data_IF_599442151352
#
_entry.id   IF_599442151352
#
_cell.length_a   1.000
_cell.length_b   1.000
_cell.length_c   1.000
_cell.angle_alpha   90.00
_cell.angle_beta   90.00
_cell.angle_gamma   90.00
#
_symmetry.space_group_name_H-M   'P 1'
#
loop_
_entity.id
_entity.type
_entity.pdbx_description
1 polymer ?
#
# COMPACT_ATOMS: atom_id res chain seq x y z
N UNK A 1 -19.09 -31.26 34.69
CA UNK A 1 -18.92 -32.08 33.16
C UNK A 1 -19.77 -31.25 32.38
N UNK A 2 -19.70 -30.49 31.02
CA UNK A 2 -20.47 -30.15 30.17
C UNK A 2 -21.69 -30.89 30.15
N UNK A 3 -23.05 -30.02 30.10
CA UNK A 3 -24.12 -31.45 29.99
C UNK A 3 -24.38 -31.04 28.65
N UNK A 4 -25.25 -32.21 28.21
CA UNK A 4 -25.71 -32.80 27.03
C UNK A 4 -26.81 -31.15 26.17
N UNK A 5 -27.23 -30.87 27.14
CA UNK A 5 -27.45 -29.35 26.24
C UNK A 5 -26.57 -28.32 26.05
N UNK A 6 -25.79 -28.72 26.61
CA UNK A 6 -24.07 -26.99 26.41
C UNK A 6 -23.88 -28.04 25.41
N UNK A 7 -23.19 -29.08 24.99
CA UNK A 7 -22.86 -29.69 24.05
C UNK A 7 -23.86 -29.25 22.34
N UNK A 8 -25.12 -29.66 22.88
CA UNK A 8 -25.80 -29.09 21.61
C UNK A 8 -25.94 -27.80 20.90
N UNK A 9 -26.13 -26.87 21.78
CA UNK A 9 -25.77 -25.88 21.62
C UNK A 9 -24.56 -25.36 21.21
N UNK A 10 -22.90 -25.88 22.00
CA UNK A 10 -21.88 -25.41 20.62
C UNK A 10 -21.83 -26.09 19.75
N UNK A 11 -22.51 -27.32 18.87
CA UNK A 11 -22.64 -27.83 18.02
C UNK A 11 -23.48 -27.03 17.08
N UNK A 12 -24.72 -27.08 17.48
CA UNK A 12 -25.59 -25.39 16.54
C UNK A 12 -24.50 -24.13 15.93
N UNK A 13 -23.92 -23.72 17.28
CA UNK A 13 -22.98 -22.48 17.07
C UNK A 13 -21.93 -22.60 15.96
N UNK A 14 -21.49 -24.01 16.01
CA UNK A 14 -19.84 -23.77 15.76
C UNK A 14 -20.74 -24.74 14.10
N UNK A 15 -22.09 -25.25 14.00
CA UNK A 15 -21.94 -25.38 12.17
C UNK A 15 -22.71 -23.82 12.16
N UNK A 16 -23.26 -22.96 12.78
CA UNK A 16 -23.47 -21.78 12.15
C UNK A 16 -22.14 -21.15 11.80
N UNK A 17 -21.56 -20.94 12.58
CA UNK A 17 -19.99 -20.37 11.97
C UNK A 17 -19.30 -21.16 10.63
N UNK A 18 -19.87 -22.09 11.07
CA UNK A 18 -18.85 -22.89 9.42
C UNK A 18 -20.14 -22.33 8.49
N UNK A 19 -21.45 -21.88 8.38
CA UNK A 19 -21.90 -21.90 7.28
C UNK A 19 -21.79 -20.10 6.99
N UNK A 20 -21.32 -19.23 8.05
CA UNK A 20 -21.10 -18.21 7.90
C UNK A 20 -19.86 -18.19 7.27
N UNK A 21 -18.84 -18.52 7.69
CA UNK A 21 -17.18 -18.79 7.12
C UNK A 21 -17.32 -18.94 5.37
N UNK A 22 -18.57 -20.11 5.15
CA UNK A 22 -18.29 -20.14 4.04
C UNK A 22 -18.58 -19.35 3.04
N UNK A 23 -19.79 -18.70 3.66
CA UNK A 23 -20.58 -17.83 2.65
C UNK A 23 -19.53 -16.72 2.70
N UNK A 24 -18.50 -16.23 3.81
CA UNK A 24 -17.13 -15.36 3.21
C UNK A 24 -15.94 -15.61 2.88
N UNK A 25 -16.06 -17.07 2.49
CA UNK A 25 -14.94 -17.69 1.50
C UNK A 25 -15.30 -17.24 0.19
N UNK A 26 -16.65 -17.64 -0.19
CA UNK A 26 -17.53 -17.15 -1.31
C UNK A 26 -17.28 -15.76 -1.40
N UNK A 27 -17.28 -15.11 -0.51
CA UNK A 27 -17.70 -13.24 -1.46
C UNK A 27 -15.65 -12.85 -1.48
N UNK A 28 -15.23 -13.34 -0.46
CA UNK A 28 -14.11 -13.17 -0.72
C UNK A 28 -13.52 -13.58 -1.75
N UNK A 29 -13.34 -14.86 -2.37
CA UNK A 29 -13.06 -15.50 -4.05
C UNK A 29 -13.74 -14.49 -4.68
N UNK A 30 -15.07 -13.84 -4.92
CA UNK A 30 -15.65 -13.11 -5.93
C UNK A 30 -14.80 -11.63 -5.80
N UNK A 31 -14.83 -10.96 -4.84
CA UNK A 31 -13.89 -9.97 -4.88
C UNK A 31 -12.33 -10.41 -5.21
N UNK A 32 -11.42 -11.31 -5.11
CA UNK A 32 -10.26 -11.40 -5.54
C UNK A 32 -10.28 -11.85 -6.85
N UNK A 33 -11.15 -12.35 -7.32
CA UNK A 33 -11.61 -12.35 -8.90
C UNK A 33 -11.57 -11.43 -9.64
N UNK A 34 -12.58 -10.32 -9.38
CA UNK A 34 -12.67 -9.03 -9.94
C UNK A 34 -11.50 -7.77 -9.85
N UNK A 35 -10.74 -8.28 -8.61
CA UNK A 35 -9.57 -7.68 -8.30
C UNK A 35 -8.47 -7.78 -9.46
N UNK A 36 -8.27 -9.39 -9.67
CA UNK A 36 -7.61 -10.01 -10.65
C UNK A 36 -7.93 -9.75 -12.09
N UNK A 37 -9.20 -10.25 -12.08
CA UNK A 37 -9.43 -9.49 -13.44
C UNK A 37 -8.83 -7.78 -13.91
N UNK A 38 -9.17 -6.84 -13.15
CA UNK A 38 -9.03 -5.46 -12.87
C UNK A 38 -7.36 -5.46 -13.54
N UNK A 39 -6.87 -6.13 -12.22
CA UNK A 39 -5.39 -5.66 -12.71
C UNK A 39 -4.89 -6.79 -14.05
N UNK A 40 -5.29 -7.33 -14.52
CA UNK A 40 -5.05 -8.50 -15.63
C UNK A 40 -5.49 -7.02 -16.98
N UNK A 41 -6.61 -6.67 -16.95
CA UNK A 41 -6.52 -5.77 -17.95
C UNK A 41 -6.53 -4.26 -18.11
N UNK A 42 -5.30 -3.88 -16.59
CA UNK A 42 -4.98 -2.59 -16.25
C UNK A 42 -3.19 -2.49 -17.23
N UNK A 43 -2.51 -4.45 -16.96
CA UNK A 43 -1.20 -4.67 -17.26
C UNK A 43 -0.81 -4.05 -18.03
N UNK A 44 -1.01 -4.35 -19.56
CA UNK A 44 -0.96 -4.07 -20.84
C UNK A 44 -0.43 -2.91 -20.59
N UNK A 45 -1.65 -2.24 -20.35
CA UNK A 45 -1.69 -0.35 -20.55
C UNK A 45 -0.57 0.64 -19.45
N UNK A 46 -0.15 -0.28 -18.28
CA UNK A 46 0.99 0.24 -18.00
C UNK A 46 2.08 -0.22 -18.16
N UNK A 47 2.27 -1.40 -18.68
CA UNK A 47 3.58 -2.07 -19.35
C UNK A 47 4.07 -0.99 -20.68
N UNK A 48 3.45 -0.36 -21.58
CA UNK A 48 3.27 0.02 -22.52
C UNK A 48 2.83 1.84 -22.54
N UNK A 49 2.57 2.05 -21.23
CA UNK A 49 3.22 4.05 -20.57
C UNK A 49 4.38 3.57 -20.06
N UNK A 50 5.18 2.59 -19.57
CA UNK A 50 6.02 2.49 -18.96
C UNK A 50 7.31 2.57 -20.24
N UNK A 51 7.22 1.66 -21.12
CA UNK A 51 7.73 1.85 -22.23
C UNK A 51 8.35 2.96 -23.01
N UNK A 52 6.91 3.52 -22.92
CA UNK A 52 6.92 5.10 -23.65
C UNK A 52 7.84 6.17 -22.52
N UNK A 53 7.48 6.48 -21.33
CA UNK A 53 7.98 7.37 -20.95
C UNK A 53 9.56 6.57 -20.38
N UNK A 54 9.95 5.26 -20.17
CA UNK A 54 11.50 4.99 -20.54
C UNK A 54 12.52 5.88 -21.59
N UNK A 55 11.38 5.63 -22.88
CA UNK A 55 11.87 5.48 -24.09
C UNK A 55 12.12 7.57 -24.61
N UNK A 56 10.99 8.32 -23.72
CA UNK A 56 11.17 9.58 -23.89
C UNK A 56 12.59 10.05 -22.84
N UNK A 57 12.02 9.62 -21.27
CA UNK A 57 13.05 9.80 -20.44
C UNK A 57 14.72 9.70 -21.12
N UNK A 58 15.34 8.72 -22.00
CA UNK A 58 16.32 8.56 -22.72
C UNK A 58 16.63 9.50 -23.51
N UNK A 59 15.90 10.64 -24.18
CA UNK A 59 15.92 11.10 -25.46
C UNK A 59 15.76 12.49 -24.89
N UNK A 60 15.12 13.12 -23.92
CA UNK A 60 15.02 14.24 -23.26
C UNK A 60 16.13 14.68 -21.80
N UNK A 61 16.47 15.60 -21.87
CA UNK A 61 17.36 16.25 -21.29
C UNK A 61 16.88 16.90 -19.67
N UNK A 62 17.62 15.44 -18.45
CA UNK A 62 16.87 15.58 -17.13
C UNK A 62 16.37 16.94 -16.95
N UNK A 63 17.42 17.82 -17.31
CA UNK A 63 16.97 19.16 -16.86
C UNK A 63 15.44 20.20 -16.94
N UNK A 64 14.68 19.25 -17.85
CA UNK A 64 13.78 20.06 -18.92
C UNK A 64 12.34 19.84 -18.20
N UNK A 65 12.63 18.82 -16.87
CA UNK A 65 10.98 18.52 -16.19
C UNK A 65 11.65 18.07 -14.57
N UNK A 66 10.76 19.22 -13.74
CA UNK A 66 11.48 18.27 -12.26
C UNK A 66 11.54 16.74 -11.82
N UNK A 67 10.73 15.72 -12.19
CA UNK A 67 10.70 14.81 -12.16
C UNK A 67 11.83 13.77 -12.65
N UNK A 68 12.52 14.44 -13.91
CA UNK A 68 13.62 13.87 -14.26
C UNK A 68 14.75 14.09 -13.94
N UNK A 69 15.05 15.25 -13.02
CA UNK A 69 16.21 15.73 -12.65
C UNK A 69 16.63 14.50 -11.57
N UNK A 70 17.66 14.61 -11.68
CA UNK A 70 18.88 13.87 -10.54
C UNK A 70 18.70 14.46 -9.79
N UNK A 71 18.17 14.39 -8.48
CA UNK A 71 18.69 15.67 -7.40
C UNK A 71 19.93 14.50 -6.39
N UNK A 72 21.15 15.38 -6.34
CA UNK A 72 22.10 14.74 -5.09
C UNK A 72 21.54 14.61 -3.53
N UNK A 73 21.62 14.04 -3.10
CA UNK A 73 21.44 13.82 -1.62
C UNK A 73 21.93 14.86 -0.79
N UNK A 74 20.96 15.69 -0.50
CA UNK A 74 21.62 16.72 0.97
C UNK A 74 21.88 15.99 1.97
N UNK A 75 22.47 16.49 3.09
CA UNK A 75 22.92 16.37 4.58
C UNK A 75 20.98 16.17 5.24
N UNK A 76 19.94 17.02 4.30
CA UNK A 76 18.88 17.63 4.80
C UNK A 76 17.49 16.37 4.90
N UNK A 77 18.11 16.15 3.35
CA UNK A 77 17.23 15.43 1.84
C UNK A 77 16.30 14.26 2.90
N UNK A 78 15.08 13.96 2.89
CA UNK A 78 14.02 12.96 3.35
C UNK A 78 13.84 11.85 1.90
N UNK A 79 13.93 10.85 2.46
CA UNK A 79 12.76 9.77 1.35
C UNK A 79 11.83 9.68 2.06
N UNK A 80 10.58 9.69 0.82
CA UNK A 80 9.59 9.46 0.93
C UNK A 80 8.85 7.91 0.84
N UNK A 81 8.68 7.31 1.87
CA UNK A 81 8.11 5.53 1.96
C UNK A 81 6.80 5.51 1.77
N UNK A 82 6.34 4.89 0.82
CA UNK A 82 4.71 4.77 1.05
C UNK A 82 4.53 3.14 1.05
N UNK A 83 3.93 3.44 2.49
CA UNK A 83 3.59 1.65 3.25
C UNK A 83 2.04 1.49 2.81
N UNK A 84 2.00 0.34 1.93
CA UNK A 84 0.50 0.06 1.43
C UNK A 84 0.15 -1.28 2.31
N UNK A 85 -0.81 -1.13 2.81
CA UNK A 85 -1.10 -2.34 4.01
C UNK A 85 -2.75 -2.45 3.57
N UNK A 86 -3.52 -3.11 4.18
CA UNK A 86 -4.62 -3.50 4.04
C UNK A 86 -5.46 -2.44 5.51
N UNK A 87 -6.75 -2.43 4.87
CA UNK A 87 -7.81 -1.72 6.05
C UNK A 87 -8.18 -3.06 7.53
N UNK A 88 -8.33 -4.21 6.80
CA UNK A 88 -8.85 -5.56 7.59
C UNK A 88 -7.85 -6.18 7.82
N UNK A 89 -7.89 -7.19 8.69
CA UNK A 89 -7.30 -8.45 8.86
C UNK A 89 -7.45 -9.43 7.98
N UNK A 90 -7.50 -10.68 8.60
CA UNK A 90 -7.79 -11.72 7.63
C UNK A 90 -6.80 -11.78 6.45
N UNK A 91 -5.68 -11.61 6.88
CA UNK A 91 -5.23 -11.64 5.02
C UNK A 91 -3.55 -12.31 5.39
N UNK A 92 -3.51 -12.98 6.44
CA UNK A 92 -2.48 -13.84 6.64
C UNK A 92 -1.27 -12.92 7.35
N UNK A 93 -0.17 -13.08 6.93
CA UNK A 93 1.36 -12.22 6.99
C UNK A 93 1.11 -11.15 5.81
N UNK A 94 0.57 -11.03 5.22
CA UNK A 94 0.40 -9.59 4.39
C UNK A 94 0.77 -8.06 4.89
N UNK A 95 0.20 -7.92 5.97
CA UNK A 95 0.09 -6.60 6.47
C UNK A 95 1.07 -6.64 7.29
N UNK A 96 1.72 -7.75 7.98
CA UNK A 96 2.79 -7.96 9.01
C UNK A 96 4.18 -7.60 8.26
N UNK A 97 4.13 -8.30 7.19
CA UNK A 97 5.30 -8.76 6.04
C UNK A 97 5.65 -6.97 5.66
N UNK A 98 5.02 -6.18 5.32
CA UNK A 98 4.68 -5.21 4.34
C UNK A 98 5.34 -3.94 6.05
N UNK A 99 4.63 -4.23 6.44
CA UNK A 99 5.06 -3.30 7.82
C UNK A 99 6.32 -3.55 8.41
N UNK A 100 6.52 -4.56 8.42
CA UNK A 100 8.43 -5.47 8.68
C UNK A 100 8.95 -5.14 7.61
N UNK A 101 8.96 -4.81 6.03
CA UNK A 101 9.47 -4.28 5.02
C UNK A 101 9.86 -2.53 5.15
N UNK A 102 8.77 -2.21 5.83
CA UNK A 102 8.32 -0.79 5.79
C UNK A 102 9.40 -0.04 7.04
N UNK A 103 9.30 -0.96 7.89
CA UNK A 103 10.26 -0.55 9.58
C UNK A 103 11.89 -0.54 8.87
N UNK A 104 12.11 -2.07 8.64
CA UNK A 104 13.21 -2.45 8.00
C UNK A 104 13.65 -1.22 7.16
N UNK A 105 13.16 -0.75 6.51
CA UNK A 105 14.06 0.34 4.69
C UNK A 105 14.50 1.60 6.05
N UNK A 106 13.43 1.97 7.06
CA UNK A 106 13.44 2.93 7.54
C UNK A 106 14.72 3.08 7.89
N UNK A 107 14.86 1.85 9.16
CA UNK A 107 16.01 1.97 10.16
C UNK A 107 17.23 1.10 9.55
N UNK A 108 17.49 1.08 7.82
CA UNK A 108 18.84 0.56 6.97
C UNK A 108 18.94 2.45 6.40
N UNK A 109 17.95 2.87 6.39
CA UNK A 109 17.62 4.23 5.75
C UNK A 109 18.94 5.00 5.81
N UNK A 110 20.09 5.41 5.49
CA UNK A 110 20.96 6.58 5.92
C UNK A 110 20.21 8.17 5.96
N UNK A 111 18.69 8.32 5.46
CA UNK A 111 18.63 9.58 5.24
C UNK A 111 17.34 9.31 6.46
N UNK A 112 16.86 10.71 6.70
CA UNK A 112 15.79 10.49 7.54
C UNK A 112 14.17 10.32 6.32
N UNK A 113 13.30 9.47 7.09
CA UNK A 113 12.12 8.80 6.19
C UNK A 113 11.25 9.72 6.35
N UNK A 114 9.98 9.76 5.58
CA UNK A 114 8.87 10.22 5.44
C UNK A 114 7.85 9.55 5.21
N UNK A 115 6.73 9.14 6.04
CA UNK A 115 6.00 8.38 5.50
C UNK A 115 4.69 8.73 4.28
N UNK A 116 4.46 7.66 3.61
CA UNK A 116 2.53 7.90 3.13
C UNK A 116 2.03 6.47 3.63
N UNK A 117 1.03 6.86 3.74
CA UNK A 117 0.55 5.69 4.69
C UNK A 117 -0.60 5.14 4.16
N UNK A 118 -0.83 4.12 3.45
CA UNK A 118 -2.20 4.02 2.57
C UNK A 118 -2.52 2.17 3.23
N UNK A 119 -3.89 2.66 3.89
CA UNK A 119 -4.55 1.34 4.73
C UNK A 119 -4.50 1.75 5.97
N UNK A 120 -5.52 1.33 6.68
CA UNK A 120 -5.49 1.47 8.21
C UNK A 120 -4.38 0.44 9.46
N UNK A 121 -3.74 -0.38 8.58
CA UNK A 121 -3.19 -1.33 9.62
C UNK A 121 -1.55 -0.52 9.32
N UNK A 122 -1.02 -0.24 8.45
CA UNK A 122 0.23 0.49 8.45
C UNK A 122 -0.17 1.98 9.10
N UNK A 123 -1.69 2.85 9.33
CA UNK A 123 -1.33 3.88 9.94
C UNK A 123 -1.50 3.65 11.69
N UNK A 124 -2.33 2.39 12.20
CA UNK A 124 -2.24 2.22 13.52
C UNK A 124 -0.98 1.79 14.02
N UNK A 125 -0.18 1.07 13.28
CA UNK A 125 1.43 0.73 13.20
C UNK A 125 2.20 2.05 13.45
N UNK A 126 2.64 2.97 12.28
CA UNK A 126 3.54 3.87 12.41
C UNK A 126 3.06 5.03 13.39
N UNK A 127 1.46 5.51 13.23
CA UNK A 127 1.46 6.56 13.71
C UNK A 127 1.43 6.12 15.49
N UNK A 128 1.32 5.37 15.66
CA UNK A 128 1.67 5.78 17.41
C UNK A 128 2.67 5.38 17.52
N UNK A 129 3.54 5.21 16.64
CA UNK A 129 5.17 5.15 16.98
C UNK A 129 5.99 6.42 16.93
N UNK A 130 5.11 7.89 16.64
CA UNK A 130 5.30 9.02 16.13
C UNK A 130 6.64 9.52 14.77
N UNK A 131 6.32 8.05 13.84
CA UNK A 131 7.08 8.54 12.46
C UNK A 131 6.47 9.55 12.34
N UNK A 132 7.40 10.48 10.86
CA UNK A 132 6.70 11.24 10.15
C UNK A 132 6.23 11.07 9.49
N UNK A 133 4.82 11.63 9.24
CA UNK A 133 3.89 11.23 8.10
C UNK A 133 3.46 12.37 7.54
N UNK A 134 3.37 11.91 6.06
CA UNK A 134 3.43 13.16 5.38
C UNK A 134 1.58 12.90 4.70
N UNK A 135 1.09 11.63 4.51
CA UNK A 135 -0.31 12.05 4.62
C UNK A 135 -0.70 9.89 4.88
N UNK A 136 -2.00 10.09 5.21
CA UNK A 136 -2.50 9.19 5.23
C UNK A 136 -3.78 8.78 4.25
N UNK A 137 -4.03 7.22 3.83
CA UNK A 137 -5.64 7.06 2.93
C UNK A 137 -5.84 6.06 3.53
N UNK A 138 -7.01 5.97 4.49
CA UNK A 138 -7.92 4.78 4.68
C UNK A 138 -9.18 4.62 3.94
N UNK A 139 -9.51 3.30 3.90
CA UNK A 139 -11.00 3.07 3.50
C UNK A 139 -10.59 2.80 2.15
N UNK A 140 -9.65 3.15 1.28
CA UNK A 140 -10.09 3.23 -0.16
C UNK A 140 -10.16 2.04 -0.81
N UNK A 141 -9.54 0.58 -0.23
CA UNK A 141 -9.50 -0.42 -0.85
C UNK A 141 -11.47 -0.79 -0.69
N UNK A 142 -12.12 -0.17 -0.19
CA UNK A 142 -13.21 -0.95 -0.45
C UNK A 142 -14.42 -0.12 -1.74
N UNK A 143 -13.38 0.59 -2.64
CA UNK A 143 -14.21 1.35 -3.52
C UNK A 143 -12.83 1.80 -4.66
N UNK A 144 -12.22 1.23 -4.60
CA UNK A 144 -10.38 1.96 -5.47
C UNK A 144 -10.74 2.19 -6.45
N UNK A 145 -10.79 3.53 -6.52
CA UNK A 145 -11.53 4.78 -8.46
C UNK A 145 -9.56 4.86 -8.32
N UNK A 146 -9.28 5.27 -9.81
CA UNK A 146 -8.55 5.96 -9.99
C UNK A 146 -8.16 7.26 -9.47
N UNK A 147 -9.20 8.23 -9.02
CA UNK A 147 -9.03 9.66 -8.28
C UNK A 147 -8.17 9.01 -6.81
N UNK A 148 -8.35 8.02 -6.61
CA UNK A 148 -7.33 7.40 -4.95
C UNK A 148 -6.25 7.86 -5.25
N UNK A 149 -5.87 6.98 -6.20
CA UNK A 149 -4.68 6.53 -6.78
C UNK A 149 -3.49 8.41 -7.53
N UNK A 150 -4.51 8.80 -7.88
CA UNK A 150 -4.03 10.48 -8.59
C UNK A 150 -3.94 10.99 -6.64
N UNK A 151 -4.65 11.04 -6.36
CA UNK A 151 -4.13 12.01 -4.94
C UNK A 151 -2.88 11.56 -4.24
N UNK A 152 -3.09 10.03 -4.02
CA UNK A 152 -1.34 9.71 -3.42
C UNK A 152 -0.19 10.53 -4.35
N UNK A 153 -0.72 10.16 -5.71
CA UNK A 153 0.61 10.17 -6.63
C UNK A 153 1.10 12.05 -7.03
N UNK A 154 -0.26 12.97 -6.67
CA UNK A 154 -0.11 14.04 -6.84
C UNK A 154 0.67 14.40 -5.33
N UNK A 155 0.13 14.38 -4.46
CA UNK A 155 0.72 14.45 -3.13
C UNK A 155 2.55 14.39 -3.32
N UNK A 156 2.23 13.43 -3.46
CA UNK A 156 4.00 12.67 -3.40
C UNK A 156 4.78 13.55 -4.85
N UNK A 157 4.17 13.99 -6.23
CA UNK A 157 5.17 14.91 -6.98
C UNK A 157 4.75 15.95 -6.29
N UNK A 158 4.34 16.49 -5.65
CA UNK A 158 4.32 18.45 -5.14
C UNK A 158 5.53 18.09 -4.02
N UNK A 159 5.34 17.30 -3.43
CA UNK A 159 6.26 17.27 -2.51
C UNK A 159 7.77 16.94 -2.70
N UNK A 160 7.91 16.15 -3.74
CA UNK A 160 9.16 16.05 -4.81
C UNK A 160 9.37 17.55 -5.34
N UNK A 161 8.88 18.09 -5.74
CA UNK A 161 8.93 19.05 -6.52
C UNK A 161 9.12 20.33 -5.39
N UNK A 162 8.23 20.43 -4.70
CA UNK A 162 9.02 21.22 -3.49
C UNK A 162 9.98 21.27 -3.00
N UNK A 163 11.14 20.02 -3.07
CA UNK A 163 12.34 20.04 -3.00
C UNK A 163 12.79 18.78 -1.39
N UNK A 164 11.55 18.55 -0.79
CA UNK A 164 11.44 17.52 0.13
C UNK A 164 12.04 16.56 0.45
N UNK A 165 12.26 15.74 -1.15
CA UNK A 165 12.51 14.75 -1.20
C UNK A 165 13.88 14.51 -2.66
N UNK A 166 15.07 13.82 -1.83
CA UNK A 166 15.98 13.87 -2.63
C UNK A 166 16.44 12.59 -3.47
N UNK A 167 15.67 11.98 -3.75
CA UNK A 167 15.54 10.55 -3.88
C UNK A 167 14.36 9.32 -4.47
N UNK A 168 14.10 8.93 -5.56
CA UNK A 168 12.87 7.85 -5.69
C UNK A 168 13.44 6.86 -6.24
N UNK A 169 13.19 6.08 -4.85
CA UNK A 169 13.13 4.56 -5.04
C UNK A 169 11.84 3.55 -4.36
N UNK A 170 11.06 3.29 -6.31
CA UNK A 170 10.05 2.13 -5.72
C UNK A 170 10.80 0.83 -5.44
N UNK A 171 10.59 0.48 -4.30
CA UNK A 171 10.66 -0.99 -3.74
C UNK A 171 9.25 -1.33 -4.00
N UNK A 172 8.88 -2.62 -4.56
CA UNK A 172 7.90 -3.61 -4.29
C UNK A 172 8.52 -4.63 -3.19
N UNK A 173 7.56 -4.94 -2.47
CA UNK A 173 7.83 -5.60 -1.30
C UNK A 173 6.83 -6.96 -1.65
#
# INVERSE_FOLDING_TARGET
>A
MPSLIDLRRRIRAVKNTQQITKAMKMVAASKLRRAQERIINARPYASQMQRVLSSVATRVDPSIHPLLTVREPRPDSKTLVIVVTGDKGLCGSFNTNSIKAGAAYIVESPQKCMLGLVGRKGRDFFGRRGFAVLFEQVGIFQKLRYEDARVIAQTAIDAFVAGDFASRKASAA
#
